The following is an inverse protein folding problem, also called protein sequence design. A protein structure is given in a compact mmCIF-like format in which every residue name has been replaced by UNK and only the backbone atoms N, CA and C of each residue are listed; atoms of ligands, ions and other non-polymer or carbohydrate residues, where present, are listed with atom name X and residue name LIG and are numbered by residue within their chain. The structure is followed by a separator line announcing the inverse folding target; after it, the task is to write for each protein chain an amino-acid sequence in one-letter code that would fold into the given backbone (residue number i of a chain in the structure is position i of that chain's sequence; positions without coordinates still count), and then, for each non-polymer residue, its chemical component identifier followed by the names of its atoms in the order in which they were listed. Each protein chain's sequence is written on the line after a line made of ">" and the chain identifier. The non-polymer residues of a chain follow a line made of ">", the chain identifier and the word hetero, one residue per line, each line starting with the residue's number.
data_IF_730447017541
#
_entry.id   IF_730447017541
#
_cell.length_a   1.000
_cell.length_b   1.000
_cell.length_c   1.000
_cell.angle_alpha   90.00
_cell.angle_beta   90.00
_cell.angle_gamma   90.00
#
_symmetry.space_group_name_H-M   'P 1'
#
loop_
_entity.id
_entity.type
_entity.pdbx_description
1 polymer ?
#
# COMPACT_ATOMS: atom_id res chain seq x y z
N UNK A 1 -5.63 -2.33 13.10
CA UNK A 1 -4.91 -1.32 12.47
C UNK A 1 -4.61 -1.41 10.74
N UNK A 2 -4.94 -0.72 10.40
CA UNK A 2 -4.93 -1.02 8.57
C UNK A 2 -4.24 -1.93 7.74
N UNK A 3 -3.17 -2.80 7.24
CA UNK A 3 -2.38 -3.09 6.71
C UNK A 3 -2.28 -1.99 5.38
N UNK A 4 -0.95 -2.14 5.16
CA UNK A 4 -0.40 -1.29 4.00
C UNK A 4 1.12 -2.27 3.42
N UNK A 5 1.15 -2.67 2.30
CA UNK A 5 1.69 -3.72 1.84
C UNK A 5 2.55 -3.02 0.81
N UNK A 6 3.89 -2.69 1.44
CA UNK A 6 5.15 -2.18 0.35
C UNK A 6 5.57 -3.32 -0.26
N UNK A 7 5.87 -3.34 -1.39
CA UNK A 7 6.22 -4.36 -2.00
C UNK A 7 7.68 -4.21 -2.51
N UNK A 8 8.71 -4.71 -2.90
CA UNK A 8 9.69 -4.21 -3.36
C UNK A 8 10.45 -5.67 -4.03
N UNK A 9 10.55 -5.27 -5.45
CA UNK A 9 11.19 -6.27 -6.34
C UNK A 9 12.21 -5.90 -7.07
N UNK A 10 13.18 -6.83 -7.03
CA UNK A 10 14.80 -6.10 -7.09
C UNK A 10 15.76 -7.38 -7.61
N UNK A 11 16.49 -6.96 -8.84
CA UNK A 11 17.30 -8.03 -9.36
C UNK A 11 18.71 -8.05 -9.36
N UNK A 12 19.08 -6.89 -8.69
CA UNK A 12 20.48 -6.74 -7.83
C UNK A 12 20.50 -5.96 -6.42
N UNK A 13 21.33 -6.28 -6.17
CA UNK A 13 21.48 -5.65 -4.39
C UNK A 13 21.44 -4.27 -4.50
N UNK A 14 20.01 -3.82 -3.48
CA UNK A 14 20.21 -2.53 -3.27
C UNK A 14 20.55 -1.68 -3.05
N UNK A 15 20.84 0.01 -3.69
CA UNK A 15 21.38 0.68 -2.80
C UNK A 15 20.43 1.21 -1.79
N UNK A 16 21.50 1.25 -0.82
CA UNK A 16 21.11 1.49 0.80
C UNK A 16 19.68 2.83 0.72
N UNK A 17 19.82 3.50 -0.63
CA UNK A 17 19.03 4.57 -0.31
C UNK A 17 17.27 4.08 -0.66
N UNK A 18 17.57 3.47 -1.19
CA UNK A 18 15.98 2.98 -1.47
C UNK A 18 15.09 2.50 0.10
N UNK A 19 16.35 1.01 0.53
CA UNK A 19 15.54 0.37 1.43
C UNK A 19 15.62 1.87 2.46
N UNK A 20 16.58 2.56 2.86
CA UNK A 20 16.29 3.66 4.28
C UNK A 20 14.77 4.66 3.39
N UNK A 21 14.72 4.84 2.22
CA UNK A 21 12.85 5.53 1.80
C UNK A 21 12.28 4.75 2.53
N UNK A 22 11.67 3.33 2.04
CA UNK A 22 11.28 2.58 2.54
C UNK A 22 10.66 2.48 4.12
N UNK A 23 11.96 2.75 5.08
CA UNK A 23 11.98 2.49 6.16
C UNK A 23 11.34 3.92 7.11
N UNK A 24 11.69 5.21 6.24
CA UNK A 24 10.84 6.72 6.42
C UNK A 24 9.95 6.48 6.13
N UNK A 25 9.33 6.08 5.16
CA UNK A 25 7.61 6.13 4.77
C UNK A 25 7.04 5.21 6.06
N UNK A 26 7.72 3.62 6.07
CA UNK A 26 6.97 2.92 7.29
C UNK A 26 6.87 3.55 8.29
N UNK A 27 7.97 4.77 9.11
CA UNK A 27 7.78 5.29 10.01
C UNK A 27 6.63 6.42 10.24
N UNK A 28 6.42 7.03 9.14
CA UNK A 28 5.24 7.77 8.89
C UNK A 28 4.11 7.20 8.69
N UNK A 29 3.85 6.36 7.73
CA UNK A 29 2.69 5.44 8.12
C UNK A 29 2.00 5.06 9.60
N UNK A 30 3.04 4.59 10.51
CA UNK A 30 2.95 4.21 11.80
C UNK A 30 2.66 5.38 12.34
N UNK A 31 2.98 6.47 12.53
CA UNK A 31 2.70 7.52 12.78
C UNK A 31 1.26 7.84 12.80
N UNK A 32 0.83 7.96 11.46
CA UNK A 32 -0.48 7.51 11.00
C UNK A 32 -1.92 6.88 11.30
N UNK A 33 -1.28 5.40 11.90
CA UNK A 33 -2.31 4.57 12.50
C UNK A 33 -1.86 3.28 11.12
N UNK A 34 -1.18 3.36 10.74
CA UNK A 34 -1.14 2.21 9.29
C UNK A 34 -0.04 1.33 9.90
N UNK A 35 -0.53 0.13 9.59
CA UNK A 35 0.33 -0.66 9.96
C UNK A 35 1.24 -1.67 8.26
N UNK A 36 2.49 -0.87 8.23
CA UNK A 36 2.93 -0.92 6.93
C UNK A 36 3.85 -2.51 7.10
N UNK A 37 3.51 -3.51 6.02
CA UNK A 37 3.83 -4.52 5.87
C UNK A 37 5.03 -4.51 4.64
N UNK A 38 6.60 -5.04 4.81
CA UNK A 38 7.45 -5.01 3.86
C UNK A 38 7.41 -5.94 3.02
N UNK A 39 7.20 -6.33 2.20
CA UNK A 39 7.90 -7.92 1.03
C UNK A 39 8.88 -7.39 0.28
N UNK A 40 10.08 -7.95 0.20
CA UNK A 40 11.33 -7.94 -0.54
C UNK A 40 11.10 -9.04 -1.19
N UNK A 41 11.17 -8.83 -2.89
CA UNK A 41 11.36 -10.15 -3.66
C UNK A 41 12.30 -10.22 -4.16
N UNK A 42 13.66 -10.72 -4.23
CA UNK A 42 14.79 -10.82 -5.20
C UNK A 42 14.00 -12.20 -6.22
N UNK A 43 14.58 -11.20 -7.76
CA UNK A 43 13.81 -11.52 -8.73
C UNK A 43 15.42 -11.48 -9.78
N UNK A 44 16.30 -12.26 -9.85
CA UNK A 44 17.30 -11.67 -10.99
C UNK A 44 17.41 -11.54 -12.29
N UNK A 45 17.98 -10.23 -12.75
CA UNK A 45 17.53 -9.58 -14.22
C UNK A 45 16.67 -8.73 -14.25
N UNK A 46 15.33 -8.52 -13.36
CA UNK A 46 14.47 -7.77 -13.03
C UNK A 46 14.83 -6.36 -12.06
N UNK A 47 14.60 -5.41 -13.14
CA UNK A 47 14.08 -3.61 -13.00
C UNK A 47 13.76 -3.76 -11.52
N UNK A 48 14.64 -3.02 -10.58
CA UNK A 48 14.09 -1.92 -9.19
C UNK A 48 12.39 -1.94 -9.69
N UNK A 49 11.84 -2.03 -8.59
CA UNK A 49 10.10 -1.69 -8.60
C UNK A 49 9.81 -1.75 -7.42
N UNK A 50 9.10 -0.67 -7.02
CA UNK A 50 7.91 -0.83 -5.87
C UNK A 50 6.77 -0.24 -5.89
N UNK A 51 5.95 -1.24 -5.41
CA UNK A 51 4.59 -1.00 -5.37
C UNK A 51 3.89 -0.81 -3.58
N UNK A 52 2.66 0.11 -3.68
CA UNK A 52 2.00 0.30 -2.48
C UNK A 52 0.81 -0.21 -2.54
N UNK A 53 0.22 -1.49 -1.93
CA UNK A 53 -1.13 -2.02 -2.17
C UNK A 53 -1.46 -2.25 -3.51
N UNK A 54 -0.03 -2.93 -4.38
CA UNK A 54 -0.62 -2.90 -5.45
C UNK A 54 -0.14 -1.95 -6.78
N UNK A 55 -0.21 -0.70 -6.28
CA UNK A 55 0.13 0.37 -7.00
C UNK A 55 1.70 0.48 -7.27
N UNK A 56 1.61 0.55 -8.75
CA UNK A 56 3.47 0.90 -8.83
C UNK A 56 3.75 2.67 -8.85
N UNK A 57 5.24 2.64 -8.11
CA UNK A 57 5.62 3.68 -7.82
C UNK A 57 6.78 4.66 -8.97
N UNK A 58 7.09 5.38 -8.56
CA UNK A 58 8.19 5.33 -10.05
C UNK A 58 9.85 6.00 -8.21
N UNK A 59 10.76 5.63 -8.63
CA UNK A 59 11.56 5.48 -7.88
C UNK A 59 12.42 6.62 -7.99
N UNK A 60 12.28 7.83 -7.54
CA UNK A 60 13.07 9.02 -7.58
C UNK A 60 13.34 9.38 -6.45
N UNK A 61 13.97 10.87 -5.51
CA UNK A 61 14.12 11.57 -4.89
C UNK A 61 12.81 11.30 -3.91
N UNK A 62 11.52 11.55 -4.51
CA UNK A 62 10.30 11.74 -3.23
C UNK A 62 9.77 10.56 -3.06
N UNK A 63 10.29 9.38 -3.64
CA UNK A 63 9.61 7.91 -3.15
C UNK A 63 8.93 7.64 -1.61
N UNK A 64 9.60 8.84 -0.75
CA UNK A 64 9.10 8.83 0.55
C UNK A 64 7.69 9.27 0.33
N UNK A 65 7.62 10.47 -0.13
CA UNK A 65 5.89 11.13 0.35
C UNK A 65 4.77 10.21 -0.79
N UNK A 66 5.74 9.53 -1.97
CA UNK A 66 4.91 8.82 -2.82
C UNK A 66 4.22 7.44 -2.31
N UNK A 67 5.17 6.75 -1.33
CA UNK A 67 4.57 5.77 -0.39
C UNK A 67 3.55 6.15 0.51
N UNK A 68 3.77 7.20 1.27
CA UNK A 68 2.68 7.64 2.32
C UNK A 68 1.70 8.42 1.44
N UNK A 69 1.65 9.14 0.43
CA UNK A 69 0.57 9.12 -0.47
C UNK A 69 -0.06 8.48 -0.72
N UNK A 70 0.22 7.63 -1.67
CA UNK A 70 -0.75 6.55 -2.06
C UNK A 70 -1.42 5.12 -1.07
N UNK A 71 -0.41 5.25 0.27
CA UNK A 71 -0.88 4.37 0.75
C UNK A 71 -2.28 5.20 1.75
N UNK A 72 -2.07 6.70 1.55
CA UNK A 72 -3.85 6.83 2.26
C UNK A 72 -4.38 7.12 1.14
N UNK A 73 -4.28 7.00 0.05
CA UNK A 73 -5.58 7.00 -0.82
C UNK A 73 -5.71 5.67 -1.29
N UNK A 74 -5.14 4.77 -0.89
CA UNK A 74 -5.68 3.30 -1.03
C UNK A 74 -5.91 2.96 -0.17
N UNK A 75 -5.82 3.17 1.37
CA UNK A 75 -6.68 3.23 2.20
C UNK A 75 -7.95 3.89 2.50
N UNK A 76 -8.33 4.94 2.07
CA UNK A 76 -9.29 5.64 1.84
C UNK A 76 -10.65 4.89 0.83
N UNK A 77 -9.96 4.38 -0.49
CA UNK A 77 -10.52 3.67 -1.38
C UNK A 77 -11.35 2.27 -0.64
N UNK A 78 -10.48 1.95 0.53
CA UNK A 78 -10.89 0.52 1.06
C UNK A 78 -12.43 1.06 1.96
N UNK A 79 -12.11 2.23 2.57
CA UNK A 79 -13.35 2.64 3.37
C UNK A 79 -14.72 2.91 2.20
N UNK A 80 -14.22 3.41 0.69
CA UNK A 80 -15.66 4.06 0.17
C UNK A 80 -16.21 2.12 -0.13
N UNK A 81 -15.23 1.40 -0.55
CA UNK A 81 -15.26 -0.07 -0.97
C UNK A 81 -16.55 -0.76 -0.10
N UNK A 82 -15.73 -0.83 1.55
CA UNK A 82 -16.34 -0.93 2.55
C UNK A 82 -18.12 -0.54 2.99
N UNK A 83 -17.65 0.35 2.62
CA UNK A 83 -19.51 1.28 2.95
C UNK A 83 -19.84 1.14 1.64
N UNK A 84 -19.92 0.88 0.37
CA UNK A 84 -20.59 0.38 -0.35
C UNK A 84 -21.05 -0.83 -0.08
N UNK A 85 -20.11 -2.07 -0.05
CA UNK A 85 -20.56 -3.44 0.37
C UNK A 85 -21.76 -3.61 1.53
N UNK A 86 -21.28 -2.71 3.05
CA UNK A 86 -21.99 -2.40 3.77
C UNK A 86 -23.63 -2.10 2.96
N UNK A 87 -23.68 -1.22 2.21
CA UNK A 87 -24.79 -0.43 2.44
C UNK A 87 -25.81 -1.46 1.20
N UNK A 88 -24.68 -2.06 0.15
CA UNK A 88 -25.32 -3.44 -0.44
C UNK A 88 -25.95 -4.46 0.32
N UNK A 89 -25.58 -4.96 1.23
CA UNK A 89 -25.95 -5.65 2.10
C UNK A 89 -27.11 -5.36 2.85
N UNK A 90 -27.76 -4.25 3.30
CA UNK A 90 -28.37 -3.50 3.75
C UNK A 90 -29.50 -3.79 3.10
N UNK A 91 -29.48 -2.66 1.81
CA UNK A 91 -30.18 -2.66 0.54
C UNK A 91 -31.11 -4.41 -0.04
N UNK A 92 -29.98 -5.47 -0.09
CA UNK A 92 -30.70 -6.97 0.05
C UNK A 92 -31.72 -7.11 1.29
N UNK A 93 -30.65 -7.29 2.35
CA UNK A 93 -31.28 -7.79 3.58
C UNK A 93 -32.99 -7.22 3.81
N UNK A 94 -33.15 -6.11 3.40
CA UNK A 94 -34.60 -5.44 3.20
C UNK A 94 -35.35 -6.31 2.52
N UNK A 95 -35.12 -6.47 1.22
CA UNK A 95 -35.61 -7.47 -0.39
C UNK A 95 -36.47 -8.63 0.35
N UNK A 96 -35.75 -9.43 1.34
CA UNK A 96 -36.66 -10.58 1.92
C UNK A 96 -37.43 -11.01 2.34
N UNK A 97 -38.41 -9.77 2.83
CA UNK A 97 -39.25 -9.83 3.47
C UNK A 97 -40.34 -9.37 2.50
N UNK A 98 -40.97 -10.15 1.60
CA UNK A 98 -42.81 -9.67 1.27
C UNK A 98 -43.40 -11.17 0.91
#
# INVERSE_FOLDING_TARGET
>A
MRRVWITIVYGEIFDANVINAVFAAAHDLRKLGLEPVIVQVYNPGSQLRISVNGIYLNVDENLVDEIVSTALETASYEEVLDNICFLKRKCVASMECN
#
